data_IF_478183739736
#
_entry.id   IF_478183739736
#
_cell.length_a   1.000
_cell.length_b   1.000
_cell.length_c   1.000
_cell.angle_alpha   90.00
_cell.angle_beta   90.00
_cell.angle_gamma   90.00
#
_symmetry.space_group_name_H-M   'P 1'
#
loop_
_entity.id
_entity.type
_entity.pdbx_description
1 polymer ?
#
# COMPACT_ATOMS: atom_id res chain seq x y z
N UNK A 1 -6.69 8.21 7.54
CA UNK A 1 -7.08 7.37 8.56
C UNK A 1 -7.84 6.17 8.21
N UNK A 2 -8.28 5.05 8.87
CA UNK A 2 -9.23 3.98 8.95
C UNK A 2 -9.90 3.66 10.12
N UNK A 3 -10.77 3.63 10.54
CA UNK A 3 -11.51 3.01 11.77
C UNK A 3 -12.60 1.97 11.30
N UNK A 4 -12.15 0.92 12.05
CA UNK A 4 -13.65 -0.44 11.48
C UNK A 4 -13.93 -0.85 13.12
N UNK A 5 -14.93 -1.02 13.48
CA UNK A 5 -15.41 -1.59 14.67
C UNK A 5 -15.93 -3.11 14.67
N UNK A 6 -15.13 -4.20 14.94
CA UNK A 6 -15.34 -5.64 15.10
C UNK A 6 -16.43 -5.86 15.80
N UNK A 7 -16.93 -7.05 15.40
CA UNK A 7 -18.36 -7.81 15.85
C UNK A 7 -18.15 -8.11 17.60
N UNK A 8 -17.16 -7.67 17.91
CA UNK A 8 -17.17 -8.27 19.53
C UNK A 8 -16.95 -6.02 20.10
N UNK A 9 -16.73 -5.45 19.39
CA UNK A 9 -17.18 -4.26 19.63
C UNK A 9 -15.66 -3.46 19.78
N UNK A 10 -14.46 -3.95 19.57
CA UNK A 10 -12.98 -3.45 19.14
C UNK A 10 -13.13 -2.36 18.43
N UNK A 11 -12.32 -1.45 18.72
CA UNK A 11 -11.96 -0.75 17.07
C UNK A 11 -10.56 -0.98 16.51
N UNK A 12 -10.64 -0.74 15.67
CA UNK A 12 -9.39 -1.05 14.90
C UNK A 12 -8.85 0.15 14.20
N UNK A 13 -8.17 0.52 14.12
CA UNK A 13 -7.53 1.91 13.71
C UNK A 13 -6.06 2.24 13.50
N UNK A 14 -5.77 2.34 12.18
CA UNK A 14 -4.84 2.72 11.07
C UNK A 14 -4.56 4.04 10.15
N UNK A 15 -3.68 4.37 10.04
CA UNK A 15 -3.34 5.95 9.30
C UNK A 15 -2.12 6.05 8.92
N UNK A 16 -0.92 5.88 9.26
CA UNK A 16 -0.02 6.21 8.46
C UNK A 16 1.22 5.03 8.36
N UNK A 17 2.26 5.09 7.67
CA UNK A 17 3.32 4.91 7.07
C UNK A 17 4.46 5.63 7.68
N UNK A 18 5.38 4.73 8.45
CA UNK A 18 6.70 5.07 9.28
C UNK A 18 7.39 5.58 7.88
N UNK A 19 8.06 6.83 7.97
CA UNK A 19 8.76 7.50 7.33
C UNK A 19 10.45 6.80 6.83
N UNK A 20 10.46 6.33 7.57
CA UNK A 20 11.58 5.63 7.00
C UNK A 20 11.43 4.34 6.74
N UNK A 21 12.73 3.23 5.91
CA UNK A 21 12.40 1.83 5.26
C UNK A 21 13.27 0.86 6.57
N UNK A 22 12.34 0.42 7.19
CA UNK A 22 12.56 -0.85 7.78
C UNK A 22 12.00 -2.27 6.80
N UNK A 23 12.64 -3.40 7.66
CA UNK A 23 11.64 -4.68 7.53
C UNK A 23 11.51 -5.16 9.11
N UNK A 24 11.08 -4.13 9.81
CA UNK A 24 10.32 -4.33 11.38
C UNK A 24 8.90 -4.36 11.33
N UNK A 25 8.25 -5.39 11.53
CA UNK A 25 6.94 -5.37 11.63
C UNK A 25 6.04 -5.23 13.00
N UNK A 26 7.26 -4.55 13.94
CA UNK A 26 6.67 -3.87 14.93
C UNK A 26 6.06 -2.80 14.82
N UNK A 27 5.56 -2.13 15.28
CA UNK A 27 4.44 -0.65 15.62
C UNK A 27 5.42 0.23 16.11
N UNK A 28 5.47 0.99 16.08
CA UNK A 28 6.37 2.29 17.15
C UNK A 28 5.65 3.26 18.04
N UNK A 29 6.40 3.80 18.98
CA UNK A 29 5.44 4.77 19.69
C UNK A 29 5.17 6.05 19.11
N UNK A 30 5.76 6.60 18.40
CA UNK A 30 5.16 7.99 17.93
C UNK A 30 3.94 7.34 16.89
N UNK A 31 3.65 6.56 16.31
CA UNK A 31 2.49 6.20 14.96
C UNK A 31 1.32 5.57 16.31
N UNK A 32 2.02 5.19 17.54
CA UNK A 32 0.44 5.24 18.61
C UNK A 32 -0.06 6.41 18.95
N UNK A 33 1.00 7.03 19.46
CA UNK A 33 0.67 8.80 19.96
C UNK A 33 -0.06 9.29 18.57
N UNK A 34 0.27 9.46 17.89
CA UNK A 34 -0.38 10.27 16.71
C UNK A 34 -1.69 10.07 16.08
N UNK A 35 -1.87 8.60 16.08
CA UNK A 35 -2.93 7.22 15.98
C UNK A 35 -3.60 7.83 16.84
N UNK A 36 -3.51 7.87 17.97
CA UNK A 36 -4.15 7.76 19.45
C UNK A 36 -4.86 9.42 18.88
N UNK A 37 -4.36 10.61 19.16
CA UNK A 37 -4.39 11.82 18.95
C UNK A 37 -5.57 12.27 17.86
N UNK A 38 -5.55 11.48 16.12
CA UNK A 38 -5.73 12.19 15.32
C UNK A 38 -7.54 10.93 15.16
N UNK A 39 -7.49 9.79 16.31
CA UNK A 39 -8.55 8.90 16.51
C UNK A 39 -9.53 9.98 17.58
N UNK A 40 -9.10 10.24 18.38
CA UNK A 40 -9.79 11.10 19.52
C UNK A 40 -10.55 12.47 19.15
N UNK A 41 -9.88 13.18 18.18
CA UNK A 41 -9.66 14.21 17.73
C UNK A 41 -11.06 14.17 16.60
N UNK A 42 -11.26 13.24 15.74
CA UNK A 42 -12.32 12.81 15.08
C UNK A 42 -13.94 11.97 15.82
N UNK A 43 -13.01 11.21 17.53
CA UNK A 43 -13.69 10.66 17.27
C UNK A 43 -14.06 11.08 19.48
N UNK A 44 -14.23 11.67 20.41
CA UNK A 44 -13.76 12.48 21.37
C UNK A 44 -14.15 11.29 22.50
N UNK A 45 -15.51 10.29 22.27
CA UNK A 45 -15.92 9.41 22.75
C UNK A 45 -14.67 8.33 23.29
N UNK A 46 -13.73 7.90 22.27
CA UNK A 46 -12.86 7.03 22.54
C UNK A 46 -11.64 7.28 23.19
N UNK A 47 -11.66 8.73 24.12
CA UNK A 47 -10.55 9.22 24.89
C UNK A 47 -10.28 8.51 25.46
N UNK A 48 -10.78 7.82 26.35
CA UNK A 48 -10.87 6.63 27.82
C UNK A 48 -10.88 5.15 27.44
N UNK A 49 -10.68 4.57 26.14
CA UNK A 49 -10.29 3.30 25.19
C UNK A 49 -8.72 3.16 25.74
N UNK A 50 -8.68 1.89 26.19
CA UNK A 50 -7.62 0.94 26.48
C UNK A 50 -7.04 0.53 24.79
N UNK A 51 -5.63 1.08 24.67
CA UNK A 51 -4.62 -0.05 23.15
C UNK A 51 -4.57 -1.33 24.07
N UNK A 52 -5.15 -2.26 23.53
CA UNK A 52 -4.97 -3.72 23.55
C UNK A 52 -3.94 -4.63 22.77
N UNK A 53 -3.69 -3.67 21.78
CA UNK A 53 -2.61 -4.43 20.87
C UNK A 53 -2.27 -3.26 19.72
N UNK A 54 -0.77 -3.52 19.40
CA UNK A 54 -0.54 -3.03 17.95
C UNK A 54 0.93 -3.67 17.24
N UNK A 55 0.41 -3.26 15.93
CA UNK A 55 1.32 -4.36 15.63
C UNK A 55 1.15 -3.16 14.03
N UNK A 56 2.56 -3.55 13.16
CA UNK A 56 2.63 -2.84 11.37
C UNK A 56 2.79 -4.21 10.54
N UNK A 57 2.68 -3.99 9.47
CA UNK A 57 3.60 -4.47 7.80
C UNK A 57 4.33 -3.51 7.65
N UNK A 58 4.56 -4.58 6.58
CA UNK A 58 6.14 -4.16 5.60
C UNK A 58 5.03 -3.36 3.77
N UNK A 59 5.22 -2.56 3.73
CA UNK A 59 4.77 -2.23 2.56
C UNK A 59 5.82 -2.14 1.20
N UNK A 60 5.59 -2.64 0.54
CA UNK A 60 6.68 -2.40 -0.83
C UNK A 60 6.05 -0.87 -1.47
N UNK A 61 7.49 0.12 -1.33
CA UNK A 61 6.79 1.13 -1.96
C UNK A 61 7.69 1.40 -3.27
N UNK A 62 7.44 1.93 -4.07
CA UNK A 62 8.09 1.91 -5.58
C UNK A 62 8.28 3.66 -5.46
N UNK A 63 9.69 4.19 -5.84
CA UNK A 63 9.59 4.90 -5.98
C UNK A 63 8.88 6.49 -6.78
N UNK A 64 7.76 6.14 -7.18
CA UNK A 64 6.78 7.13 -8.11
C UNK A 64 5.49 6.62 -6.77
N UNK A 65 5.50 5.56 -6.21
CA UNK A 65 4.37 5.29 -5.44
C UNK A 65 3.43 4.55 -6.36
N UNK A 66 3.61 4.17 -7.64
CA UNK A 66 2.52 3.01 -8.53
C UNK A 66 3.66 1.52 -8.55
N UNK A 67 2.34 0.59 -9.09
CA UNK A 67 3.16 -0.55 -8.85
C UNK A 67 3.74 -0.94 -10.49
N UNK A 68 4.39 -2.36 -10.22
CA UNK A 68 4.67 -2.68 -11.30
C UNK A 68 4.12 -3.77 -11.78
N UNK A 69 3.36 -3.89 -12.99
CA UNK A 69 2.94 -5.05 -13.78
C UNK A 69 3.49 -5.32 -14.93
N UNK A 70 4.75 -6.44 -15.31
CA UNK A 70 6.00 -6.06 -16.49
C UNK A 70 6.10 -7.70 -16.41
N UNK A 71 7.03 -7.73 -17.24
CA UNK A 71 7.69 -8.82 -18.25
C UNK A 71 8.88 -7.96 -17.73
N UNK A 72 10.22 -8.69 -17.34
CA UNK A 72 11.71 -8.34 -17.08
C UNK A 72 12.05 -8.79 -18.71
N UNK A 73 13.63 -8.51 -17.89
CA UNK A 73 14.44 -8.92 -19.39
C UNK A 73 14.85 -10.82 -19.42
N UNK A 74 14.54 -11.36 -18.52
CA UNK A 74 14.02 -12.65 -17.93
C UNK A 74 13.33 -13.17 -18.82
N UNK A 75 13.42 -13.92 -19.57
CA UNK A 75 12.43 -15.33 -20.27
C UNK A 75 11.86 -15.26 -19.63
N UNK A 76 10.03 -15.53 -19.49
CA UNK A 76 9.16 -16.10 -18.36
C UNK A 76 9.24 -15.25 -17.48
N UNK A 77 9.93 -14.59 -16.72
CA UNK A 77 9.39 -13.34 -15.23
C UNK A 77 9.14 -12.69 -15.53
N UNK A 78 7.96 -12.81 -15.50
CA UNK A 78 6.54 -11.60 -15.17
C UNK A 78 6.90 -11.41 -13.39
N UNK A 79 6.72 -9.53 -13.22
CA UNK A 79 6.41 -8.83 -11.73
C UNK A 79 5.26 -8.39 -11.75
N UNK A 80 4.43 -8.11 -11.10
CA UNK A 80 3.64 -7.77 -10.15
C UNK A 80 3.70 -7.37 -8.65
N UNK A 81 4.35 -6.14 -8.45
CA UNK A 81 5.11 -5.88 -7.27
C UNK A 81 4.25 -4.55 -6.96
N UNK A 82 4.84 -4.10 -6.01
CA UNK A 82 5.00 -2.73 -5.78
C UNK A 82 3.56 -1.99 -5.35
N UNK A 83 2.61 -2.23 -4.49
CA UNK A 83 1.31 -2.52 -4.25
C UNK A 83 1.38 -1.33 -3.89
N UNK A 84 2.05 -1.26 -2.50
CA UNK A 84 2.18 0.04 -1.02
C UNK A 84 1.07 -0.85 -0.01
N UNK A 85 0.03 0.44 -0.33
CA UNK A 85 -0.94 0.06 0.65
C UNK A 85 -2.19 -0.45 -0.31
N UNK A 86 -2.57 -0.48 -1.71
CA UNK A 86 -3.47 -1.21 -2.26
C UNK A 86 -3.92 -2.33 -2.84
N UNK A 87 -2.48 -3.39 -2.54
CA UNK A 87 -2.75 -4.37 -3.18
C UNK A 87 -4.42 -5.21 -2.92
N UNK A 88 -4.69 -4.98 -1.78
CA UNK A 88 -5.75 -5.79 -1.13
C UNK A 88 -7.08 -5.47 -2.09
N UNK A 89 -7.01 -4.82 -2.42
CA UNK A 89 -8.78 -4.13 -3.22
C UNK A 89 -8.32 -4.01 -4.61
N UNK A 90 -6.73 -4.25 -5.06
CA UNK A 90 -6.41 -4.03 -6.76
C UNK A 90 -5.93 -5.71 -7.31
N UNK A 91 -5.58 -6.30 -6.51
CA UNK A 91 -5.70 -7.57 -6.48
C UNK A 91 -6.39 -8.85 -7.62
N UNK A 92 -8.12 -8.30 -7.79
CA UNK A 92 -8.67 -9.27 -8.74
C UNK A 92 -8.25 -8.31 -10.28
N UNK A 93 -8.64 -6.86 -9.92
CA UNK A 93 -7.74 -6.37 -11.57
C UNK A 93 -6.60 -6.66 -11.66
N UNK A 94 -5.65 -6.85 -10.97
CA UNK A 94 -4.46 -6.56 -11.09
C UNK A 94 -4.02 -8.22 -12.19
N UNK A 95 -4.70 -9.03 -11.04
CA UNK A 95 -4.55 -10.77 -11.54
C UNK A 95 -4.99 -10.92 -13.01
N UNK A 96 -6.20 -10.61 -13.30
CA UNK A 96 -6.56 -11.18 -14.43
C UNK A 96 -5.96 -9.77 -15.37
N UNK A 97 -5.33 -8.89 -15.50
CA UNK A 97 -4.11 -8.00 -16.34
C UNK A 97 -2.87 -8.69 -16.66
N UNK A 98 -2.42 -8.78 -15.57
CA UNK A 98 -1.08 -10.03 -15.85
C UNK A 98 -1.27 -11.55 -16.28
N UNK A 99 -2.98 -12.10 -15.72
CA UNK A 99 -3.20 -13.31 -16.62
C UNK A 99 -3.15 -13.33 -18.35
N UNK A 100 -3.70 -12.27 -18.44
CA UNK A 100 -4.26 -11.83 -19.96
C UNK A 100 -2.51 -11.61 -20.52
N UNK A 101 -1.63 -10.84 -19.70
CA UNK A 101 -0.29 -10.70 -20.67
C UNK A 101 0.60 -11.80 -20.31
N UNK A 102 0.32 -13.10 -19.41
CA UNK A 102 1.04 -14.07 -19.54
C UNK A 102 0.47 -14.90 -20.83
N UNK A 103 -0.66 -15.01 -20.97
CA UNK A 103 -1.49 -15.73 -21.37
C UNK A 103 -1.05 -15.75 -23.08
N UNK A 104 -1.40 -13.96 -23.79
CA UNK A 104 -1.11 -13.58 -24.65
C UNK A 104 0.17 -12.81 -25.60
N UNK A 105 1.17 -13.21 -24.39
CA UNK A 105 2.66 -12.58 -24.11
C UNK A 105 2.41 -10.88 -24.87
N UNK A 106 1.01 -10.27 -24.66
CA UNK A 106 1.11 -8.65 -24.63
C UNK A 106 0.52 -8.11 -24.11
N UNK A 107 1.48 -7.09 -24.04
CA UNK A 107 0.83 -5.69 -22.51
C UNK A 107 -0.42 -5.32 -22.59
N UNK A 108 -1.31 -5.48 -21.60
CA UNK A 108 -2.71 -4.96 -22.04
C UNK A 108 -2.52 -3.47 -21.83
N UNK A 109 -3.08 -2.48 -22.70
CA UNK A 109 -3.38 -0.80 -22.27
C UNK A 109 -3.14 -0.62 -20.97
N UNK A 110 -4.26 -1.07 -19.99
CA UNK A 110 -4.64 -0.85 -18.51
C UNK A 110 -2.98 -0.99 -17.99
N UNK A 111 -2.28 -1.90 -18.84
CA UNK A 111 -1.02 -1.82 -17.36
C UNK A 111 -0.01 -1.60 -18.05
N UNK A 112 0.46 -0.85 -19.66
CA UNK A 112 1.24 -0.63 -19.96
C UNK A 112 2.14 0.67 -19.37
N UNK A 113 1.35 1.54 -18.76
CA UNK A 113 1.96 2.70 -17.90
C UNK A 113 2.83 2.29 -17.11
N UNK A 114 2.44 0.66 -16.36
CA UNK A 114 3.11 0.23 -15.18
C UNK A 114 4.20 -0.53 -15.16
N UNK A 115 5.01 -0.42 -16.83
CA UNK A 115 6.06 -0.66 -16.56
C UNK A 115 7.14 -1.09 -15.96
N UNK A 116 8.01 -1.62 -15.75
CA UNK A 116 9.64 -1.69 -14.74
C UNK A 116 10.24 -0.55 -16.03
N UNK A 117 10.24 -1.12 -17.16
CA UNK A 117 11.31 0.10 -17.79
C UNK A 117 10.86 1.76 -17.55
N UNK A 118 9.36 2.11 -17.21
CA UNK A 118 9.46 3.42 -16.82
C UNK A 118 10.61 3.90 -15.96
N UNK A 119 11.56 3.50 -14.96
CA UNK A 119 12.24 3.97 -14.41
C UNK A 119 13.24 4.29 -14.82
N UNK A 120 13.94 3.68 -16.14
CA UNK A 120 14.72 3.57 -16.75
C UNK A 120 14.14 4.91 -18.08
N UNK A 121 13.91 4.84 -17.92
CA UNK A 121 13.16 6.04 -19.35
C UNK A 121 12.93 6.93 -18.54
N UNK A 122 12.79 7.50 -16.98
CA UNK A 122 12.16 8.35 -16.18
C UNK A 122 10.76 9.00 -16.79
N UNK A 123 9.79 7.35 -16.98
CA UNK A 123 8.43 8.06 -17.40
C UNK A 123 7.74 8.06 -16.14
N UNK A 124 8.38 8.25 -14.93
CA UNK A 124 7.27 8.13 -13.32
C UNK A 124 5.96 8.66 -13.47
N UNK A 125 5.04 7.46 -12.86
CA UNK A 125 3.42 8.49 -12.89
C UNK A 125 3.18 9.44 -11.95
N UNK A 126 3.79 9.20 -10.73
CA UNK A 126 3.50 10.07 -9.75
C UNK A 126 2.26 9.57 -9.14
N UNK A 127 1.87 9.06 -8.35
CA UNK A 127 0.74 8.42 -7.92
C UNK A 127 -0.05 9.33 -6.75
N UNK A 128 -0.56 10.47 -7.10
CA UNK A 128 -1.00 11.49 -5.85
C UNK A 128 -1.35 11.17 -4.72
N UNK A 129 -2.64 10.14 -4.61
CA UNK A 129 -3.32 9.30 -3.25
C UNK A 129 -2.38 8.69 -2.49
N UNK A 130 -1.54 8.16 -2.89
CA UNK A 130 -0.12 7.70 -2.20
C UNK A 130 0.78 8.70 -1.74
N UNK A 131 1.20 9.41 -2.04
CA UNK A 131 2.30 10.66 -1.99
C UNK A 131 1.82 11.26 -1.02
N UNK A 132 0.23 11.73 -0.97
CA UNK A 132 -0.44 12.32 0.23
C UNK A 132 -0.75 11.39 1.81
N UNK A 133 0.14 10.31 1.78
CA UNK A 133 0.17 9.48 2.71
C UNK A 133 1.23 9.66 3.47
N UNK A 134 2.42 9.85 3.06
CA UNK A 134 3.80 10.29 3.08
C UNK A 134 4.28 11.45 3.96
N UNK A 135 3.33 12.33 4.05
CA UNK A 135 3.81 13.94 4.64
C UNK A 135 2.82 13.84 5.65
#
# INVERSE_FOLDING_TARGET
MYITQTDRGELVIGQEIDPYSSYSIRSTLPFLETGAAHAIELLPCIAGVKVLRQWAGICDMTPDFAPIMSTTEVDGFVVDVGWGTYGFKAAPAAGYRVAELIATGRTPERIAPFSLARFADDRLLGEKAAAAVSH
#
